data_IF_176665009671
#
_entry.id   IF_176665009671
#
_cell.length_a   1.000
_cell.length_b   1.000
_cell.length_c   1.000
_cell.angle_alpha   90.00
_cell.angle_beta   90.00
_cell.angle_gamma   90.00
#
_symmetry.space_group_name_H-M   'P 1'
#
loop_
_entity.id
_entity.type
_entity.pdbx_description
1 polymer ?
#
# COMPACT_ATOMS: atom_id res chain seq x y z
N UNK A 1 -51.03 40.76 -14.86
CA UNK A 1 -50.74 40.59 -16.62
C UNK A 1 -49.96 39.90 -16.98
N UNK A 2 -50.11 38.87 -17.93
CA UNK A 2 -49.54 38.01 -18.55
C UNK A 2 -48.64 37.26 -18.72
N UNK A 3 -48.40 36.12 -18.46
CA UNK A 3 -48.44 34.90 -19.16
C UNK A 3 -47.30 34.39 -20.68
N UNK A 4 -46.08 33.62 -20.46
CA UNK A 4 -46.63 32.85 -21.79
C UNK A 4 -44.91 31.72 -21.21
N UNK A 5 -45.06 30.53 -21.01
CA UNK A 5 -44.09 29.95 -21.42
C UNK A 5 -44.77 29.14 -22.79
N UNK A 6 -43.91 28.07 -23.23
CA UNK A 6 -42.46 27.61 -23.42
C UNK A 6 -42.82 27.21 -25.25
N UNK A 7 -41.43 27.07 -25.83
CA UNK A 7 -41.36 25.60 -26.72
C UNK A 7 -39.91 25.06 -27.71
N UNK A 8 -39.99 23.94 -27.72
CA UNK A 8 -38.60 23.57 -28.28
C UNK A 8 -38.41 23.42 -29.44
N UNK A 9 -37.19 23.08 -29.52
CA UNK A 9 -36.72 22.64 -30.77
C UNK A 9 -36.13 21.11 -30.96
N UNK A 10 -37.13 20.27 -31.48
CA UNK A 10 -36.48 19.00 -32.11
C UNK A 10 -36.25 18.32 -33.30
N UNK A 11 -34.59 18.60 -33.53
CA UNK A 11 -34.24 18.13 -34.74
C UNK A 11 -33.78 16.08 -34.89
N UNK A 12 -34.79 15.05 -35.50
CA UNK A 12 -34.41 14.10 -35.59
C UNK A 12 -33.70 13.94 -36.93
N UNK A 13 -32.98 12.70 -37.04
CA UNK A 13 -32.60 11.83 -37.95
C UNK A 13 -32.27 12.16 -39.29
N UNK A 14 -30.96 11.81 -40.24
CA UNK A 14 -31.02 11.18 -40.64
C UNK A 14 -29.89 9.98 -41.22
N UNK A 15 -30.37 8.49 -41.45
CA UNK A 15 -29.69 7.82 -41.24
C UNK A 15 -28.75 7.60 -43.21
N UNK A 16 -27.88 6.83 -43.27
CA UNK A 16 -27.09 6.42 -44.57
C UNK A 16 -25.67 5.72 -44.69
N UNK A 17 -25.10 5.18 -45.25
CA UNK A 17 -25.14 4.48 -46.39
C UNK A 17 -24.05 3.52 -46.44
N UNK A 18 -24.67 1.91 -46.07
CA UNK A 18 -23.72 1.03 -46.48
C UNK A 18 -22.81 1.50 -48.32
N UNK A 19 -21.95 1.19 -48.31
CA UNK A 19 -21.49 0.19 -49.57
C UNK A 19 -19.88 -0.34 -49.81
N UNK A 20 -19.82 -1.64 -50.75
CA UNK A 20 -18.70 -2.13 -51.22
C UNK A 20 -17.46 -2.00 -50.90
N UNK A 21 -17.16 -3.22 -50.66
CA UNK A 21 -16.71 -4.38 -51.51
C UNK A 21 -14.85 -3.98 -52.18
N UNK A 22 -14.07 -4.38 -51.13
CA UNK A 22 -12.92 -4.91 -51.90
C UNK A 22 -12.05 -6.16 -51.50
N UNK A 23 -11.92 -7.62 -51.99
CA UNK A 23 -11.57 -8.56 -52.00
C UNK A 23 -9.83 -8.50 -52.48
N UNK A 24 -8.69 -8.82 -52.31
CA UNK A 24 -7.80 -9.05 -52.62
C UNK A 24 -6.54 -10.34 -52.16
N UNK A 25 -7.40 -11.42 -52.48
CA UNK A 25 -6.54 -12.49 -52.22
C UNK A 25 -5.29 -12.88 -53.45
N UNK A 26 -4.51 -13.84 -52.88
CA UNK A 26 -2.84 -13.42 -53.83
C UNK A 26 -2.02 -13.23 -52.39
N UNK A 27 -0.81 -14.31 -52.44
CA UNK A 27 -0.49 -15.23 -52.94
C UNK A 27 0.92 -16.54 -51.85
N UNK A 28 0.33 -17.50 -51.94
CA UNK A 28 1.21 -18.71 -51.38
C UNK A 28 2.72 -17.76 -51.40
N UNK A 29 3.61 -18.41 -50.28
CA UNK A 29 4.92 -18.19 -49.98
C UNK A 29 5.35 -19.76 -49.13
N UNK A 30 5.67 -20.86 -49.76
CA UNK A 30 6.44 -21.89 -49.32
C UNK A 30 7.68 -21.36 -48.82
N UNK A 31 8.19 -21.96 -46.85
CA UNK A 31 9.11 -21.27 -46.23
C UNK A 31 9.26 -21.91 -44.82
N UNK A 32 9.73 -23.43 -44.86
CA UNK A 32 10.41 -23.53 -43.68
C UNK A 32 9.45 -23.69 -42.46
N UNK A 33 8.65 -24.94 -42.46
CA UNK A 33 9.54 -26.06 -41.52
C UNK A 33 10.87 -25.90 -41.13
N UNK A 34 11.65 -25.34 -40.19
CA UNK A 34 12.19 -25.21 -39.49
C UNK A 34 11.95 -25.19 -38.08
N UNK A 35 12.02 -26.12 -37.43
CA UNK A 35 12.81 -26.69 -35.86
C UNK A 35 12.10 -25.33 -34.76
N UNK A 36 10.95 -26.03 -34.32
CA UNK A 36 10.59 -25.62 -32.57
C UNK A 36 11.81 -26.81 -32.23
N UNK A 37 13.32 -26.77 -31.91
CA UNK A 37 13.59 -27.24 -31.05
C UNK A 37 13.72 -26.69 -29.64
N UNK A 38 13.28 -27.60 -28.31
CA UNK A 38 13.19 -26.65 -26.96
C UNK A 38 14.45 -26.46 -26.93
N UNK A 39 14.15 -25.13 -26.78
CA UNK A 39 15.30 -24.27 -25.40
C UNK A 39 14.58 -24.25 -24.26
N UNK A 40 14.72 -25.58 -24.08
CA UNK A 40 15.10 -25.79 -22.32
C UNK A 40 16.10 -25.10 -21.66
N UNK A 41 15.38 -23.67 -21.52
CA UNK A 41 16.21 -22.28 -20.77
C UNK A 41 16.14 -23.00 -19.29
N UNK A 42 17.28 -23.39 -18.69
CA UNK A 42 17.32 -23.73 -17.05
C UNK A 42 16.51 -23.13 -16.65
N UNK A 43 15.73 -23.37 -15.81
CA UNK A 43 14.67 -22.58 -14.90
C UNK A 43 16.12 -21.88 -13.84
N UNK A 44 16.25 -20.72 -13.34
CA UNK A 44 17.41 -20.32 -12.86
C UNK A 44 16.95 -21.11 -11.28
N UNK A 45 17.79 -21.97 -10.63
CA UNK A 45 18.45 -22.69 -9.75
C UNK A 45 17.13 -21.71 -8.82
N UNK A 46 16.12 -22.14 -7.96
CA UNK A 46 15.68 -21.58 -6.49
C UNK A 46 16.70 -20.77 -6.10
N UNK A 47 16.71 -19.62 -5.62
CA UNK A 47 17.65 -19.54 -4.37
C UNK A 47 18.43 -20.36 -3.60
N UNK A 48 19.01 -20.21 -2.87
CA UNK A 48 19.94 -21.23 -1.84
C UNK A 48 18.66 -20.52 -0.73
N UNK A 49 18.06 -21.83 0.07
CA UNK A 49 17.37 -21.51 1.35
C UNK A 49 18.36 -20.92 2.35
N UNK A 50 19.65 -20.67 2.40
CA UNK A 50 20.82 -20.31 3.13
C UNK A 50 20.57 -18.44 2.74
N UNK A 51 20.54 -18.24 0.88
CA UNK A 51 20.74 -16.71 0.73
C UNK A 51 19.20 -16.32 1.03
N UNK A 52 18.22 -17.11 1.28
CA UNK A 52 16.78 -16.69 1.64
C UNK A 52 16.89 -16.27 3.55
N UNK A 53 17.47 -17.13 4.17
CA UNK A 53 17.27 -17.35 5.39
C UNK A 53 18.22 -16.07 5.74
N UNK A 54 19.45 -15.87 5.09
CA UNK A 54 20.78 -14.68 5.71
C UNK A 54 20.04 -13.43 4.88
N UNK A 55 18.80 -13.67 3.99
CA UNK A 55 18.18 -12.19 3.19
C UNK A 55 16.80 -11.64 4.38
N UNK A 56 16.58 -12.52 5.21
CA UNK A 56 15.48 -12.54 6.31
C UNK A 56 15.88 -11.79 7.75
N UNK A 57 17.59 -12.27 7.69
CA UNK A 57 18.48 -11.98 8.71
C UNK A 57 18.77 -10.26 8.42
N UNK A 58 19.18 -9.92 7.65
CA UNK A 58 19.32 -8.86 6.84
C UNK A 58 18.30 -7.39 6.91
N UNK A 59 16.67 -8.07 6.53
CA UNK A 59 15.84 -7.47 6.48
C UNK A 59 15.59 -6.84 8.04
N UNK A 60 15.48 -7.87 8.53
CA UNK A 60 15.50 -7.33 10.58
C UNK A 60 16.38 -6.51 11.09
N UNK A 61 17.45 -6.00 10.04
CA UNK A 61 18.88 -5.53 10.94
C UNK A 61 18.82 -3.73 10.62
N UNK A 62 17.76 -3.36 10.07
CA UNK A 62 17.63 -2.09 9.37
C UNK A 62 17.09 -0.73 10.67
N UNK A 63 16.42 -0.93 11.70
CA UNK A 63 16.66 -0.05 12.72
C UNK A 63 16.89 -1.00 14.37
N UNK A 64 17.71 -0.98 14.69
CA UNK A 64 18.22 -1.26 16.16
C UNK A 64 16.76 -0.30 17.21
N UNK A 65 15.85 -1.59 16.93
CA UNK A 65 14.45 -1.18 17.60
C UNK A 65 14.98 -0.15 18.84
N UNK A 66 14.24 0.94 19.25
CA UNK A 66 14.55 1.72 20.36
C UNK A 66 15.96 2.71 20.55
N UNK A 67 17.01 2.56 20.10
CA UNK A 67 18.17 3.11 20.23
C UNK A 67 18.25 4.61 20.01
N UNK A 68 17.62 4.57 18.92
CA UNK A 68 17.34 6.15 17.83
C UNK A 68 15.85 6.13 17.49
N UNK A 69 15.28 7.31 17.43
CA UNK A 69 13.88 7.27 16.96
C UNK A 69 14.12 7.43 15.53
N UNK A 70 12.33 6.37 15.30
CA UNK A 70 12.02 6.56 13.68
C UNK A 70 11.92 7.67 13.31
N UNK A 71 12.53 8.18 12.23
CA UNK A 71 11.90 9.83 11.65
C UNK A 71 10.77 8.98 10.42
N UNK A 72 9.87 10.39 10.76
CA UNK A 72 9.08 9.97 9.74
C UNK A 72 8.26 10.95 8.92
N UNK A 73 7.76 11.24 8.24
CA UNK A 73 7.20 12.21 7.66
C UNK A 73 5.90 12.34 6.78
N UNK A 74 4.95 13.09 6.77
CA UNK A 74 3.82 13.18 5.98
C UNK A 74 4.13 13.64 4.24
N UNK A 75 3.63 12.58 3.37
CA UNK A 75 3.83 13.05 2.07
C UNK A 75 2.59 13.02 1.52
N UNK A 76 2.17 14.25 1.15
CA UNK A 76 0.16 14.27 0.29
C UNK A 76 0.60 14.82 -0.99
N UNK A 77 0.24 13.77 -1.99
CA UNK A 77 0.47 14.16 -3.09
C UNK A 77 -1.32 14.64 -3.75
N UNK A 78 -1.10 16.12 -4.32
CA UNK A 78 -2.18 17.15 -5.28
C UNK A 78 -2.49 18.19 -4.08
N UNK A 79 -3.55 19.15 -4.77
CA UNK A 79 -3.69 20.49 -4.19
C UNK A 79 -5.11 20.06 -2.74
N UNK A 80 -5.42 19.27 -2.92
CA UNK A 80 -6.63 18.66 -1.67
C UNK A 80 -5.97 17.95 -0.32
N UNK A 81 -4.44 17.93 -0.82
CA UNK A 81 -3.95 17.10 0.04
C UNK A 81 -3.73 18.12 1.27
N UNK A 82 -3.95 19.18 1.89
CA UNK A 82 -3.70 20.20 2.78
C UNK A 82 -4.98 19.91 3.88
N UNK A 83 -6.08 20.05 3.49
CA UNK A 83 -7.12 19.46 4.22
C UNK A 83 -6.95 18.11 5.43
N UNK A 84 -6.60 17.00 4.46
CA UNK A 84 -6.24 15.38 4.90
C UNK A 84 -5.16 15.78 5.68
N UNK A 85 -4.26 17.08 5.49
CA UNK A 85 -2.50 16.01 6.12
C UNK A 85 -2.64 16.58 7.49
N UNK A 86 -3.42 17.58 8.19
CA UNK A 86 -3.49 17.46 9.66
C UNK A 86 -4.21 16.78 10.51
N UNK A 87 -5.43 15.95 9.62
CA UNK A 87 -5.72 14.44 10.97
C UNK A 87 -5.08 13.72 10.12
N UNK A 88 -4.45 13.57 8.92
CA UNK A 88 -3.28 12.21 9.22
C UNK A 88 -2.37 12.52 10.27
N UNK A 89 -1.48 13.78 10.59
CA UNK A 89 -0.17 14.28 11.13
C UNK A 89 -0.92 14.18 12.46
N UNK A 90 -2.09 14.06 13.14
CA UNK A 90 -3.05 13.58 14.18
C UNK A 90 -2.78 11.88 14.31
N UNK A 91 -2.94 11.50 13.52
CA UNK A 91 -3.42 9.83 13.66
C UNK A 91 -2.14 9.20 13.63
N UNK A 92 -1.33 9.63 12.66
CA UNK A 92 -0.15 9.42 13.06
C UNK A 92 0.91 9.51 14.60
N UNK A 93 0.42 10.51 14.74
CA UNK A 93 0.73 10.67 16.21
C UNK A 93 0.43 9.95 17.36
N UNK A 94 -0.95 9.49 17.33
CA UNK A 94 -1.94 9.22 18.10
C UNK A 94 -1.48 7.54 18.04
N UNK A 95 -1.23 7.07 16.93
CA UNK A 95 -0.20 5.51 16.39
C UNK A 95 0.92 5.30 17.36
N UNK A 96 1.87 6.13 16.77
CA UNK A 96 3.18 6.35 17.51
C UNK A 96 3.03 6.40 19.48
N UNK A 97 2.04 7.03 19.78
CA UNK A 97 1.55 7.32 21.15
C UNK A 97 1.63 5.89 22.12
N UNK A 98 0.55 4.95 21.00
CA UNK A 98 0.47 3.98 21.53
C UNK A 98 1.50 3.40 21.93
N UNK A 99 2.88 2.65 21.22
CA UNK A 99 3.72 2.19 20.88
C UNK A 99 4.59 2.78 22.24
N UNK A 100 4.85 4.07 22.15
CA UNK A 100 5.67 4.98 22.87
C UNK A 100 5.32 4.39 24.99
N UNK A 101 4.05 4.65 24.46
CA UNK A 101 3.32 4.21 25.71
C UNK A 101 3.70 3.13 26.49
N UNK A 102 4.18 2.17 25.85
CA UNK A 102 4.03 0.90 26.62
C UNK A 102 5.71 0.40 26.92
N UNK A 103 6.82 1.35 26.65
CA UNK A 103 7.68 1.22 26.52
C UNK A 103 8.50 2.75 27.18
N UNK A 104 7.47 3.86 27.68
CA UNK A 104 7.64 4.95 28.14
C UNK A 104 8.70 5.60 27.88
N UNK A 105 8.97 5.40 26.50
CA UNK A 105 10.25 6.54 25.86
C UNK A 105 9.91 6.72 24.29
N UNK A 106 10.36 7.98 23.61
CA UNK A 106 10.20 8.53 22.16
C UNK A 106 10.66 7.42 21.45
N UNK A 107 10.24 6.64 20.61
CA UNK A 107 10.51 5.58 19.96
C UNK A 107 10.20 6.22 18.26
N UNK A 108 9.23 7.00 17.75
CA UNK A 108 9.23 7.98 16.57
C UNK A 108 9.40 9.61 16.83
N UNK A 109 10.04 10.23 15.46
CA UNK A 109 10.09 11.60 15.59
C UNK A 109 9.80 12.32 14.40
N UNK A 110 8.56 12.69 14.47
CA UNK A 110 8.43 13.90 12.98
C UNK A 110 9.26 14.53 12.72
N UNK A 111 9.37 14.85 10.93
CA UNK A 111 10.51 15.37 10.86
C UNK A 111 9.73 16.08 9.20
N UNK A 112 10.20 17.21 9.08
CA UNK A 112 9.34 17.62 7.86
C UNK A 112 9.88 17.25 6.38
N UNK A 113 11.12 16.87 6.45
CA UNK A 113 12.19 16.74 5.15
C UNK A 113 12.71 15.03 5.08
N UNK A 114 12.96 14.70 6.51
CA UNK A 114 13.56 13.33 6.63
C UNK A 114 12.76 12.44 7.21
N UNK A 115 13.52 10.99 6.93
CA UNK A 115 12.58 9.81 7.73
C UNK A 115 12.15 9.22 6.59
N UNK A 116 11.22 8.17 6.96
CA UNK A 116 10.26 7.25 6.26
C UNK A 116 8.91 7.86 5.83
N UNK A 117 8.22 8.09 4.83
CA UNK A 117 6.92 8.86 4.43
C UNK A 117 5.69 8.00 4.56
N UNK A 118 4.91 8.71 5.52
CA UNK A 118 3.69 8.02 5.53
C UNK A 118 2.50 8.66 4.60
N UNK A 119 2.01 7.94 3.09
CA UNK A 119 1.36 8.71 2.58
C UNK A 119 0.20 7.81 2.08
N UNK A 120 -0.65 9.00 1.35
CA UNK A 120 -2.29 8.53 1.08
C UNK A 120 -1.70 8.19 -0.45
N UNK A 121 -1.90 6.64 -0.83
CA UNK A 121 -2.02 7.00 -2.22
C UNK A 121 -3.76 6.67 -2.43
N UNK A 122 -4.48 7.33 -3.02
CA UNK A 122 -5.13 7.96 -3.94
C UNK A 122 -5.33 6.61 -4.94
N UNK A 123 -5.88 5.44 -4.80
CA UNK A 123 -5.99 4.98 -6.46
C UNK A 123 -6.36 5.58 -7.47
N UNK A 124 -5.74 5.91 -8.32
CA UNK A 124 -6.00 6.42 -9.17
C UNK A 124 -7.32 5.68 -10.51
N UNK A 125 -7.76 4.91 -9.88
CA UNK A 125 -9.32 4.37 -9.93
C UNK A 125 -9.56 5.20 -11.54
N UNK A 126 -9.29 4.92 -12.51
CA UNK A 126 -9.53 5.13 -14.08
C UNK A 126 -11.19 6.13 -13.34
N UNK A 127 -11.52 7.44 -13.55
CA UNK A 127 -12.71 8.18 -13.58
C UNK A 127 -12.84 7.80 -15.42
N UNK A 128 -13.48 6.65 -16.04
CA UNK A 128 -13.89 6.07 -16.85
C UNK A 128 -15.47 6.99 -17.49
N UNK A 129 -14.86 7.55 -18.95
CA UNK A 129 -15.84 7.95 -19.67
C UNK A 129 -16.14 6.98 -20.53
N UNK A 130 -16.28 5.96 -20.00
CA UNK A 130 -16.91 4.70 -20.87
C UNK A 130 -18.01 3.91 -19.90
N UNK A 131 -19.14 4.02 -20.25
CA UNK A 131 -20.54 3.29 -19.75
C UNK A 131 -20.24 2.02 -20.19
N UNK A 132 -19.56 1.40 -19.51
CA UNK A 132 -19.91 -0.18 -18.79
C UNK A 132 -20.46 -0.85 -18.10
N UNK A 133 -21.91 -0.82 -18.37
CA UNK A 133 -22.79 -1.94 -17.46
C UNK A 133 -22.57 -2.67 -17.27
N UNK A 134 -21.12 -3.43 -16.39
CA UNK A 134 -20.92 -4.83 -16.12
C UNK A 134 -19.87 -4.86 -15.02
N UNK A 135 -20.19 -5.52 -14.22
CA UNK A 135 -19.40 -6.09 -12.64
C UNK A 135 -19.46 -4.70 -11.79
N UNK A 136 -19.80 -4.81 -10.63
CA UNK A 136 -19.70 -4.21 -9.21
C UNK A 136 -18.41 -4.28 -9.02
N UNK A 137 -17.88 -3.09 -9.07
CA UNK A 137 -15.82 -3.10 -8.69
C UNK A 137 -16.12 -3.13 -7.15
N UNK A 138 -15.54 -4.54 -6.99
CA UNK A 138 -15.31 -4.86 -5.83
C UNK A 138 -14.32 -3.35 -4.71
N UNK A 139 -14.74 -2.80 -4.11
CA UNK A 139 -14.22 -1.56 -3.78
C UNK A 139 -12.80 -1.86 -3.05
N UNK A 140 -12.10 -1.81 -3.67
CA UNK A 140 -10.54 -2.01 -3.40
C UNK A 140 -10.36 -2.07 -1.94
N UNK A 141 -10.07 -3.43 -0.49
CA UNK A 141 -9.98 -3.13 0.65
C UNK A 141 -9.47 -1.70 1.05
N UNK A 142 -9.93 -1.58 2.22
CA UNK A 142 -9.21 -0.15 2.72
C UNK A 142 -7.85 -0.38 3.16
N UNK A 143 -6.64 -0.13 2.70
CA UNK A 143 -5.29 -0.88 2.63
C UNK A 143 -4.32 0.30 3.59
N UNK A 144 -4.14 0.20 4.66
CA UNK A 144 -3.20 0.79 5.56
C UNK A 144 -2.07 -0.22 5.38
N UNK A 145 -1.04 0.14 4.74
CA UNK A 145 0.45 -0.82 4.64
C UNK A 145 1.82 -0.48 4.78
N UNK A 146 2.29 -0.95 5.40
CA UNK A 146 4.04 -0.71 5.71
C UNK A 146 5.00 -1.55 4.75
N UNK A 147 5.69 -1.17 3.31
CA UNK A 147 6.79 -1.49 2.89
C UNK A 147 7.96 -1.10 2.74
N UNK A 148 8.62 -2.31 2.54
CA UNK A 148 9.80 -1.91 2.98
C UNK A 148 10.45 -2.48 1.44
N UNK A 149 11.75 -1.96 0.81
CA UNK A 149 12.23 -2.39 -0.29
C UNK A 149 13.69 -2.30 0.28
N UNK A 150 13.93 -3.20 0.12
CA UNK A 150 15.72 -3.47 0.42
C UNK A 150 16.25 -3.87 -0.77
N UNK A 151 17.71 -2.33 -1.05
CA UNK A 151 18.04 -2.91 -2.62
C UNK A 151 19.14 -3.63 -1.82
N UNK A 152 20.00 -4.86 -2.89
CA UNK A 152 21.06 -5.46 -3.00
C UNK A 152 22.00 -5.68 -4.12
N UNK A 153 23.79 -5.29 -3.73
CA UNK A 153 24.24 -5.11 -4.26
C UNK A 153 25.11 -6.24 -4.01
N UNK A 154 25.87 -7.41 -5.47
CA UNK A 154 27.11 -7.90 -4.76
C UNK A 154 27.30 -8.41 -3.32
N UNK A 155 25.63 -8.91 -2.77
CA UNK A 155 25.34 -9.24 -1.37
C UNK A 155 25.06 -8.70 -0.05
N UNK A 156 25.36 -7.58 -0.83
CA UNK A 156 25.38 -6.35 0.59
C UNK A 156 23.91 -5.26 0.07
N UNK A 157 23.32 -5.32 1.42
CA UNK A 157 22.69 -4.12 1.97
C UNK A 157 23.04 -2.71 1.10
N UNK A 158 22.40 -1.89 -0.12
CA UNK A 158 22.98 -0.57 -0.47
C UNK A 158 21.97 0.79 0.05
N UNK A 159 20.26 0.22 0.27
CA UNK A 159 19.32 0.53 0.48
C UNK A 159 18.10 0.25 1.25
N UNK A 160 17.40 1.01 2.35
CA UNK A 160 16.59 0.14 2.40
C UNK A 160 15.55 1.11 2.67
N UNK A 161 14.30 1.76 1.79
CA UNK A 161 13.33 2.53 1.73
C UNK A 161 11.92 1.68 2.26
N UNK A 162 11.35 2.90 3.01
CA UNK A 162 10.44 2.38 4.09
C UNK A 162 9.34 3.41 3.59
N UNK A 163 8.05 2.86 3.50
CA UNK A 163 6.63 3.74 3.54
C UNK A 163 5.77 3.42 4.41
N UNK A 164 4.49 3.92 4.78
CA UNK A 164 3.70 3.25 5.20
C UNK A 164 2.32 4.28 4.18
N UNK A 165 1.56 2.92 2.89
CA UNK A 165 0.68 3.72 1.85
C UNK A 165 -0.96 3.36 3.03
N UNK A 166 -1.59 4.18 2.33
CA UNK A 166 -3.16 4.57 3.04
C UNK A 166 -3.94 4.91 1.67
N UNK A 167 -4.90 3.32 1.41
CA UNK A 167 -5.51 3.51 0.53
C UNK A 167 -6.77 3.91 0.57
N UNK A 168 -7.61 4.41 -0.45
CA UNK A 168 -9.25 5.01 -0.31
C UNK A 168 -9.82 4.13 0.19
N UNK A 169 -10.67 5.03 0.94
CA UNK A 169 -12.10 4.56 1.70
C UNK A 169 -11.84 3.76 3.22
N UNK A 170 -10.41 4.18 3.99
CA UNK A 170 -9.79 3.89 5.24
C UNK A 170 -10.68 4.99 6.18
N UNK A 171 -11.38 4.25 7.10
CA UNK A 171 -12.29 5.23 8.54
C UNK A 171 -11.49 5.66 9.03
N UNK A 172 -11.54 6.93 9.01
CA UNK A 172 -11.18 7.64 10.06
C UNK A 172 -11.05 7.62 11.94
N UNK A 173 -11.99 6.70 11.85
CA UNK A 173 -12.15 6.06 13.22
C UNK A 173 -10.90 4.88 13.36
N UNK A 174 -10.65 3.99 12.71
CA UNK A 174 -9.81 3.04 12.65
C UNK A 174 -8.30 2.95 12.22
N UNK A 175 -8.10 4.24 11.25
CA UNK A 175 -7.05 4.83 11.21
C UNK A 175 -6.08 4.70 11.73
N UNK A 176 -6.06 5.15 13.20
CA UNK A 176 -5.21 5.49 14.45
C UNK A 176 -5.02 3.93 14.50
N UNK A 177 -5.52 3.03 14.68
CA UNK A 177 -5.16 1.28 14.97
C UNK A 177 -4.57 0.91 13.96
N UNK A 178 -4.71 1.19 12.73
CA UNK A 178 -4.03 0.22 11.35
C UNK A 178 -2.76 1.64 10.82
N UNK A 179 -2.86 2.37 11.12
CA UNK A 179 -1.77 2.96 11.45
C UNK A 179 -0.23 2.13 12.65
N UNK A 180 -1.04 2.24 14.05
CA UNK A 180 -0.15 1.78 14.74
C UNK A 180 0.73 0.26 14.42
N UNK A 181 -0.30 -0.42 13.90
CA UNK A 181 -0.08 -1.85 13.42
C UNK A 181 1.07 -1.85 12.44
N UNK A 182 1.09 -0.81 11.60
CA UNK A 182 2.13 -0.82 10.66
C UNK A 182 3.39 0.66 11.05
N UNK A 183 3.14 0.68 12.18
CA UNK A 183 4.50 1.36 12.90
C UNK A 183 4.94 0.12 13.48
N UNK A 184 4.17 -0.43 14.39
CA UNK A 184 4.41 -2.06 14.72
C UNK A 184 5.82 -2.18 13.89
N UNK A 185 5.09 -2.68 12.60
CA UNK A 185 6.17 -3.16 11.79
C UNK A 185 7.46 -2.38 11.49
N UNK A 186 7.17 -0.86 11.41
CA UNK A 186 8.43 0.12 11.03
C UNK A 186 9.39 -0.25 12.49
N UNK A 187 9.33 -0.78 13.62
CA UNK A 187 9.63 -1.05 14.50
C UNK A 187 10.26 -2.15 14.64
N UNK A 188 10.24 -2.87 13.48
CA UNK A 188 10.81 -4.44 12.97
C UNK A 188 10.22 -5.50 14.21
N UNK A 189 8.96 -5.32 14.34
CA UNK A 189 8.14 -6.27 15.02
C UNK A 189 7.10 -7.18 14.03
N UNK A 190 7.18 -8.36 13.88
CA UNK A 190 6.91 -9.27 13.13
C UNK A 190 5.23 -9.23 13.59
N UNK A 191 4.10 -9.62 12.57
CA UNK A 191 2.75 -10.54 12.63
C UNK A 191 3.24 -11.70 14.02
N UNK A 192 2.04 -11.84 15.21
CA UNK A 192 1.88 -12.18 16.30
C UNK A 192 0.55 -13.54 15.96
N UNK A 193 0.41 -14.29 16.62
CA UNK A 193 -0.60 -14.93 17.07
C UNK A 193 -1.62 -14.52 18.00
N UNK A 194 -0.90 -14.57 18.97
CA UNK A 194 -1.43 -13.43 20.08
C UNK A 194 -3.07 -13.13 20.40
N UNK A 195 -3.43 -13.78 20.78
CA UNK A 195 -5.17 -13.22 20.48
C UNK A 195 -5.13 -11.67 21.17
N UNK A 196 -6.07 -11.11 20.45
CA UNK A 196 -6.04 -9.58 20.60
C UNK A 196 -5.31 -8.47 20.36
N UNK A 197 -3.64 -9.22 20.48
CA UNK A 197 -2.65 -8.47 20.27
C UNK A 197 -2.62 -7.37 18.90
N UNK A 198 -2.17 -6.20 18.85
CA UNK A 198 -1.84 -5.40 17.98
C UNK A 198 -1.48 -6.29 16.45
N UNK A 199 -0.56 -6.23 16.67
CA UNK A 199 0.54 -7.19 16.00
C UNK A 199 -0.26 -8.72 15.28
N UNK A 200 -1.36 -8.78 16.01
CA UNK A 200 -2.07 -10.25 15.78
C UNK A 200 -3.13 -9.91 14.13
N UNK A 201 -2.83 -9.74 12.36
CA UNK A 201 -3.57 -9.90 11.61
C UNK A 201 -4.65 -10.04 11.51
N UNK A 202 -5.45 -11.21 12.63
CA UNK A 202 -6.64 -11.46 12.72
C UNK A 202 -7.32 -10.86 14.32
N UNK A 203 -6.62 -10.14 14.41
CA UNK A 203 -6.95 -8.86 15.40
C UNK A 203 -8.42 -8.04 15.22
N UNK A 204 -9.39 -8.53 15.14
CA UNK A 204 -10.49 -7.34 14.59
C UNK A 204 -10.33 -5.92 15.56
N UNK A 205 -10.04 -4.87 14.82
CA UNK A 205 -9.90 -3.31 15.19
C UNK A 205 -11.14 -2.62 15.19
N UNK A 206 -12.49 -2.84 14.64
CA UNK A 206 -13.52 -2.47 14.94
C UNK A 206 -14.15 -2.43 16.00
N UNK A 207 -14.29 -0.90 16.39
CA UNK A 207 -14.91 -0.45 17.66
C UNK A 207 -13.93 -0.98 19.16
N UNK A 208 -12.43 -0.99 18.87
CA UNK A 208 -11.90 -1.05 19.29
C UNK A 208 -11.16 0.57 20.13
N UNK A 209 -11.12 0.62 21.45
CA UNK A 209 -10.12 1.81 21.15
C UNK A 209 -8.68 1.69 21.45
N UNK A 210 -8.07 3.31 20.91
CA UNK A 210 -6.08 3.05 21.03
C UNK A 210 -6.16 3.03 22.34
N UNK A 211 -6.48 3.50 23.74
CA UNK A 211 -6.30 2.59 24.64
C UNK A 211 -5.83 1.49 25.17
N UNK A 212 -6.86 0.55 24.65
CA UNK A 212 -6.72 -0.75 25.07
C UNK A 212 -5.20 -1.41 24.35
N UNK A 213 -4.65 -0.66 23.60
CA UNK A 213 -3.27 -0.89 23.22
C UNK A 213 -1.98 -0.18 23.58
N UNK A 214 -0.83 -0.87 23.51
CA UNK A 214 -0.33 -1.69 23.18
C UNK A 214 -1.01 -3.21 24.30
N UNK A 215 -0.94 -4.26 23.90
CA UNK A 215 -1.43 -5.38 24.63
C UNK A 215 -0.03 -5.84 25.62
N UNK A 216 -0.02 -6.48 26.96
CA UNK A 216 1.10 -7.31 27.17
C UNK A 216 2.31 -7.66 26.39
N UNK A 217 1.14 -8.50 25.31
CA UNK A 217 1.77 -9.28 24.37
C UNK A 217 2.54 -8.14 23.17
N UNK A 218 2.13 -7.12 23.02
CA UNK A 218 2.42 -6.28 21.92
C UNK A 218 4.37 -5.75 23.06
N UNK A 219 3.77 -5.37 23.96
CA UNK A 219 4.90 -4.89 25.13
C UNK A 219 5.76 -5.46 24.83
N UNK A 220 5.70 -6.98 24.85
CA UNK A 220 7.08 -8.21 25.31
C UNK A 220 7.68 -7.86 24.04
N UNK A 221 7.05 -7.96 23.01
CA UNK A 221 7.72 -8.37 21.57
C UNK A 221 8.78 -7.13 21.37
N UNK A 222 7.91 -5.72 21.93
CA UNK A 222 8.05 -4.61 21.84
C UNK A 222 9.95 -4.86 22.84
N UNK A 223 9.56 -4.84 24.22
CA UNK A 223 11.00 -4.80 24.38
C UNK A 223 12.22 -6.22 23.97
N UNK A 224 11.59 -7.30 23.90
CA UNK A 224 12.62 -8.45 22.62
C UNK A 224 13.30 -7.33 21.84
N UNK A 225 12.32 -6.53 21.15
CA UNK A 225 13.22 -6.30 19.86
C UNK A 225 13.81 -5.11 20.54
N UNK A 226 13.87 -3.88 21.48
CA UNK A 226 14.47 -3.08 21.70
C UNK A 226 15.76 -4.01 22.46
N UNK A 227 15.67 -4.69 23.18
CA UNK A 227 16.89 -5.58 23.88
C UNK A 227 17.71 -6.68 22.92
N UNK A 228 17.78 -6.56 21.77
CA UNK A 228 18.30 -7.88 21.01
C UNK A 228 19.49 -6.87 19.96
N UNK A 229 19.31 -5.74 19.50
CA UNK A 229 20.06 -4.61 18.70
C UNK A 229 20.99 -4.00 19.11
#
# INVERSE_FOLDING_TARGET
MSASRPSPDSHRSAPGSLSWIVPILFLAGMGGWFYYAGSDRARPAPPDASAQEEQLRISHASAIPCNVPLRWRIEVDGSDAAEGAETLWAAVRAAAGIWESGVERSLFQAHATEGFPVRFTRSSGAVGDEVGVGDEADPAEPVVRFVERVRVRSGRVISVERAVEIGPGVDPEHLVLLLARELGHALGLPDTDATGALMNPRTRLEGREPSEFPTAADTEALRRACAGG
#
